data_IF_003886877336
#
_entry.id   IF_003886877336
#
_cell.length_a   1.000
_cell.length_b   1.000
_cell.length_c   1.000
_cell.angle_alpha   90.00
_cell.angle_beta   90.00
_cell.angle_gamma   90.00
#
_symmetry.space_group_name_H-M   'P 1'
#
loop_
_entity.id
_entity.type
_entity.pdbx_description
1 polymer ?
#
# COMPACT_ATOMS: atom_id res chain seq x y z
N UNK A 1 6.92 -6.06 15.17
CA UNK A 1 7.03 -6.11 13.71
C UNK A 1 8.79 -6.04 13.40
N UNK A 2 9.20 -6.68 12.17
CA UNK A 2 10.66 -6.93 11.69
C UNK A 2 10.54 -5.43 11.00
N UNK A 3 11.64 -5.22 10.39
CA UNK A 3 12.19 -3.44 9.83
C UNK A 3 11.14 -4.01 8.47
N UNK A 4 11.57 -4.93 7.61
CA UNK A 4 10.77 -5.02 6.48
C UNK A 4 9.17 -4.84 6.18
N UNK A 5 8.65 -5.53 7.70
CA UNK A 5 7.45 -5.43 7.95
C UNK A 5 6.54 -4.03 8.56
N UNK A 6 7.83 -3.04 9.18
CA UNK A 6 7.62 -1.82 9.32
C UNK A 6 7.49 -0.91 8.07
N UNK A 7 8.16 -0.94 7.01
CA UNK A 7 8.30 -0.26 5.91
C UNK A 7 7.22 -1.03 4.87
N UNK A 8 6.36 -2.20 4.81
CA UNK A 8 5.13 -2.45 4.50
C UNK A 8 4.04 -1.91 5.18
N UNK A 9 3.99 -1.64 6.35
CA UNK A 9 3.02 -0.88 6.84
C UNK A 9 2.89 0.73 7.26
N UNK A 10 4.15 0.94 6.71
CA UNK A 10 4.60 2.72 7.01
C UNK A 10 4.27 2.72 5.29
N UNK A 11 4.00 2.26 4.47
CA UNK A 11 3.85 2.17 2.76
C UNK A 11 2.16 1.98 2.92
N UNK A 12 1.27 1.42 3.63
CA UNK A 12 -0.26 0.83 3.49
C UNK A 12 -0.48 1.82 4.25
N UNK A 13 0.03 2.94 5.51
CA UNK A 13 -0.69 3.87 6.35
C UNK A 13 -0.36 4.77 5.49
N UNK A 14 0.65 5.06 4.44
CA UNK A 14 0.49 6.56 3.37
C UNK A 14 -0.32 6.13 2.89
N UNK A 15 -0.53 5.87 2.31
CA UNK A 15 -1.95 5.40 1.01
C UNK A 15 -3.36 5.71 2.10
N UNK A 16 -3.36 5.03 2.79
CA UNK A 16 -4.26 5.44 3.56
C UNK A 16 -4.59 7.02 4.41
N UNK A 17 -3.73 7.54 4.74
CA UNK A 17 -3.13 9.28 4.74
C UNK A 17 -3.80 9.55 3.46
N UNK A 18 -3.16 9.52 2.19
CA UNK A 18 -3.30 9.71 0.84
C UNK A 18 -5.27 10.04 0.90
N UNK A 19 -5.82 8.51 1.22
CA UNK A 19 -6.94 8.47 0.92
C UNK A 19 -8.18 9.02 1.81
N UNK A 20 -7.70 9.37 2.98
CA UNK A 20 -8.04 10.34 4.19
C UNK A 20 -8.36 11.41 3.61
N UNK A 21 -7.18 12.19 2.90
CA UNK A 21 -7.54 13.15 2.59
C UNK A 21 -8.51 13.54 1.07
N UNK A 22 -8.64 13.00 0.51
CA UNK A 22 -10.45 13.04 0.02
C UNK A 22 -11.43 13.13 0.20
N UNK A 23 -12.13 12.78 -1.08
CA UNK A 23 -13.60 12.75 -0.37
C UNK A 23 -14.37 11.83 0.11
N UNK A 24 -13.43 10.78 0.40
CA UNK A 24 -13.79 9.45 1.25
C UNK A 24 -13.77 9.71 2.31
N UNK A 25 -12.55 10.68 3.22
CA UNK A 25 -12.22 10.99 4.51
C UNK A 25 -12.37 9.74 5.56
N UNK A 26 -12.59 9.72 6.79
CA UNK A 26 -13.07 8.76 7.27
C UNK A 26 -13.02 7.05 6.73
N UNK A 27 -14.20 7.38 5.52
CA UNK A 27 -14.43 6.17 4.99
C UNK A 27 -13.08 5.25 3.98
N UNK A 28 -12.21 6.21 4.01
CA UNK A 28 -10.66 5.46 3.77
C UNK A 28 -10.39 4.53 4.48
N UNK A 29 -10.73 4.28 5.73
CA UNK A 29 -10.62 3.37 6.67
C UNK A 29 -11.40 2.05 5.79
N UNK A 30 -12.74 2.02 5.79
CA UNK A 30 -13.25 1.04 4.93
C UNK A 30 -12.65 0.12 3.66
N UNK A 31 -11.53 1.22 3.28
CA UNK A 31 -11.06 1.03 1.65
C UNK A 31 -9.94 -0.17 1.85
N UNK A 32 -9.18 -0.29 3.24
CA UNK A 32 -7.80 -0.59 3.70
C UNK A 32 -8.44 -2.06 4.42
N UNK A 33 -8.09 -2.66 3.35
CA UNK A 33 -8.74 -4.45 2.93
C UNK A 33 -7.41 -5.37 2.92
N UNK A 34 -6.23 -4.58 3.39
CA UNK A 34 -4.98 -6.05 3.51
C UNK A 34 -4.58 -6.30 5.10
N UNK A 35 -5.28 -6.04 6.40
CA UNK A 35 -5.21 -6.26 7.28
C UNK A 35 -6.12 -7.72 7.32
N UNK A 36 -7.42 -7.96 6.67
CA UNK A 36 -8.23 -8.38 6.16
C UNK A 36 -8.00 -10.09 5.41
N UNK A 37 -6.75 -10.05 5.35
CA UNK A 37 -6.08 -10.56 4.08
C UNK A 37 -6.57 -10.85 2.84
N UNK A 38 -7.60 -9.47 2.28
CA UNK A 38 -7.59 -9.49 1.00
C UNK A 38 -6.17 -9.57 0.20
N UNK A 39 -6.48 -9.51 -1.41
CA UNK A 39 -5.56 -9.73 -1.75
C UNK A 39 -4.88 -8.49 -2.25
N UNK A 40 -5.52 -7.26 -2.37
CA UNK A 40 -5.19 -6.40 -2.41
C UNK A 40 -4.85 -5.64 -1.12
N UNK A 41 -4.24 -4.43 -1.22
CA UNK A 41 -4.37 -3.54 0.12
C UNK A 41 -5.23 -2.37 0.74
N UNK A 42 -6.15 -2.09 -0.56
CA UNK A 42 -6.85 -0.98 -0.89
C UNK A 42 -7.90 -1.81 -1.63
N UNK A 43 -9.29 -1.55 -1.06
CA UNK A 43 -10.49 -1.46 -2.29
C UNK A 43 -11.01 0.02 -2.07
N UNK A 44 -10.81 0.82 -3.52
CA UNK A 44 -11.80 1.84 -3.79
C UNK A 44 -12.33 1.83 -4.71
N UNK A 45 -13.59 2.38 -4.48
CA UNK A 45 -14.81 2.06 -5.03
C UNK A 45 -14.64 0.98 -6.12
N UNK A 46 -14.47 1.16 -7.30
CA UNK A 46 -14.83 -1.00 -8.21
C UNK A 46 -13.26 -1.25 -8.04
N UNK A 47 -11.84 -0.28 -8.07
CA UNK A 47 -11.02 -0.50 -7.98
C UNK A 47 -10.19 -1.08 -7.08
N UNK A 48 -8.91 -1.23 -7.23
CA UNK A 48 -7.87 -1.64 -6.11
C UNK A 48 -6.66 -1.05 -6.14
N UNK A 49 -5.99 -0.81 -4.85
CA UNK A 49 -4.49 -0.31 -5.32
C UNK A 49 -3.83 -2.00 -4.31
N UNK A 50 -2.54 -2.43 -4.59
CA UNK A 50 -1.45 -3.13 -4.06
C UNK A 50 -0.37 -2.19 -4.11
N UNK A 51 -0.19 -1.93 -2.54
CA UNK A 51 1.25 -0.93 -1.90
C UNK A 51 2.51 -1.88 -2.29
N UNK A 52 3.26 -1.04 -2.19
CA UNK A 52 4.84 -1.75 -2.18
C UNK A 52 5.81 -1.24 -1.83
N UNK A 53 6.42 -1.13 -0.75
CA UNK A 53 7.22 -0.34 0.16
C UNK A 53 8.56 -0.66 -0.31
N UNK A 54 9.84 0.45 -0.09
CA UNK A 54 11.48 0.25 0.27
C UNK A 54 11.88 1.22 0.32
N UNK A 55 13.13 1.22 1.49
CA UNK A 55 14.39 2.00 1.40
C UNK A 55 15.59 1.76 0.90
N UNK A 56 15.30 0.54 0.28
CA UNK A 56 16.63 0.70 -0.79
C UNK A 56 17.04 1.61 -1.61
N UNK A 57 18.31 1.79 -1.60
CA UNK A 57 18.70 2.79 -3.11
C UNK A 57 18.51 2.03 -4.50
N UNK A 58 18.94 0.88 -4.64
CA UNK A 58 18.85 0.11 -6.36
C UNK A 58 17.48 -0.06 -6.60
N UNK A 59 17.73 -1.15 -7.17
CA UNK A 59 16.19 -1.68 -8.02
C UNK A 59 14.93 -1.76 -7.07
N UNK A 60 14.19 -1.45 -7.46
CA UNK A 60 12.59 -1.40 -6.84
C UNK A 60 12.25 -3.06 -7.15
N UNK A 61 12.42 -4.18 -5.85
CA UNK A 61 12.57 -5.39 -6.42
C UNK A 61 10.80 -5.28 -5.41
N UNK A 62 9.93 -5.33 -6.36
CA UNK A 62 8.25 -5.56 -5.57
C UNK A 62 7.84 -6.88 -6.01
N UNK A 63 8.32 -7.64 -4.97
CA UNK A 63 7.40 -9.12 -3.84
C UNK A 63 5.83 -9.27 -4.41
N UNK A 64 5.47 -9.87 -5.05
CA UNK A 64 4.05 -10.00 -5.58
C UNK A 64 3.83 -11.81 -5.04
N UNK A 65 3.18 -11.48 -3.81
CA UNK A 65 3.12 -12.42 -2.98
C UNK A 65 2.07 -13.68 -3.37
N UNK A 66 0.80 -13.30 -4.23
CA UNK A 66 -0.24 -14.25 -5.03
C UNK A 66 -0.42 -13.39 -6.45
N UNK A 67 -1.00 -14.45 -7.45
CA UNK A 67 -1.76 -14.10 -8.66
C UNK A 67 -2.73 -12.60 -8.33
N UNK A 68 -3.60 -13.27 -7.58
CA UNK A 68 -4.57 -12.06 -7.39
C UNK A 68 -4.46 -10.65 -6.78
N UNK A 69 -3.25 -11.01 -6.12
CA UNK A 69 -2.63 -8.92 -6.63
C UNK A 69 -2.90 -8.48 -7.39
N UNK A 70 -2.79 -8.73 -8.44
CA UNK A 70 -2.51 -8.22 -10.06
C UNK A 70 -3.31 -8.78 -11.01
N UNK A 71 -4.13 -9.84 -10.32
CA UNK A 71 -4.79 -9.97 -11.10
C UNK A 71 -6.14 -10.58 -10.66
N UNK A 72 -6.99 -9.57 -9.66
CA UNK A 72 -8.26 -9.55 -8.92
C UNK A 72 -9.17 -9.57 -9.67
N UNK A 73 -10.35 -9.13 -9.42
CA UNK A 73 -11.73 -9.05 -10.00
C UNK A 73 -12.36 -7.68 -9.81
N UNK A 74 -11.79 -6.81 -9.55
CA UNK A 74 -11.59 -5.06 -9.17
C UNK A 74 -11.05 -4.97 -10.53
N UNK A 75 -11.46 -3.25 -10.71
CA UNK A 75 -11.27 -2.87 -11.76
C UNK A 75 -11.18 -1.49 -11.89
N UNK A 76 -10.03 -0.41 -11.60
CA UNK A 76 -8.57 -0.64 -12.34
C UNK A 76 -8.38 -1.80 -11.03
N UNK A 77 -7.27 -1.72 -11.51
CA UNK A 77 -6.19 -2.54 -10.20
C UNK A 77 -4.70 -1.34 -10.55
N UNK A 78 -4.25 -1.50 -9.47
CA UNK A 78 -2.67 -0.27 -9.40
C UNK A 78 -1.93 -1.17 -8.85
N UNK A 79 -0.52 -1.27 -8.97
CA UNK A 79 0.15 -1.42 -8.22
C UNK A 79 0.89 0.00 -7.91
N UNK A 80 1.00 0.47 -6.31
CA UNK A 80 1.80 1.78 -5.58
C UNK A 80 2.69 1.18 -5.24
N UNK A 81 3.88 2.01 -6.02
CA UNK A 81 5.05 1.93 -5.60
C UNK A 81 6.13 3.15 -4.88
N UNK A 82 6.00 3.15 -3.73
CA UNK A 82 6.21 3.85 -2.64
C UNK A 82 7.75 3.91 -1.71
N UNK A 83 8.95 4.69 -2.74
CA UNK A 83 10.42 4.32 -2.38
C UNK A 83 10.54 5.28 -1.69
N UNK A 84 11.55 5.14 -0.24
CA UNK A 84 11.55 5.94 1.07
C UNK A 84 12.68 5.93 1.39
N UNK A 85 13.10 7.06 1.77
CA UNK A 85 14.92 7.57 2.38
C UNK A 85 14.79 7.59 3.88
N UNK A 86 15.51 7.37 4.56
CA UNK A 86 16.15 8.02 6.37
C UNK A 86 16.44 9.33 6.02
N UNK A 87 15.72 9.94 6.62
CA UNK A 87 15.67 11.55 6.38
C UNK A 87 15.57 11.93 8.32
N UNK A 88 16.07 12.31 8.77
CA UNK A 88 15.41 13.27 9.77
C UNK A 88 14.42 14.13 10.15
N UNK A 89 13.89 14.85 8.94
CA UNK A 89 12.74 15.57 8.92
C UNK A 89 11.76 14.27 8.35
N UNK A 90 11.86 13.32 8.43
CA UNK A 90 10.94 12.38 7.69
C UNK A 90 9.70 12.11 9.14
N UNK A 91 8.80 10.83 8.97
CA UNK A 91 7.84 10.83 9.35
C UNK A 91 8.59 9.25 10.07
N UNK A 92 7.99 9.10 11.05
CA UNK A 92 8.16 7.78 11.98
C UNK A 92 7.17 7.21 11.44
N UNK A 93 6.91 5.34 11.77
CA UNK A 93 5.97 4.77 11.44
C UNK A 93 5.00 5.43 12.95
N UNK A 94 5.46 5.51 14.11
CA UNK A 94 4.81 6.01 15.11
C UNK A 94 4.38 7.60 14.83
N UNK A 95 4.92 8.06 14.25
CA UNK A 95 4.22 9.31 14.01
C UNK A 95 3.10 9.38 12.89
N UNK A 96 3.36 8.49 11.91
CA UNK A 96 1.93 8.56 11.11
C UNK A 96 0.79 7.97 11.99
N UNK A 97 0.88 6.57 12.89
CA UNK A 97 0.06 6.40 13.39
C UNK A 97 -0.85 6.78 14.23
N UNK A 98 0.09 8.01 15.20
CA UNK A 98 -0.31 8.99 16.10
C UNK A 98 -1.17 10.04 15.24
N UNK A 99 -0.94 10.29 13.63
CA UNK A 99 -1.79 11.80 12.92
C UNK A 99 -3.16 10.63 12.36
N UNK A 100 -2.96 9.76 12.18
CA UNK A 100 -3.88 8.86 11.55
C UNK A 100 -5.09 8.81 13.38
N UNK A 101 -4.89 8.22 14.54
CA UNK A 101 -5.00 7.86 15.50
C UNK A 101 -6.18 9.39 15.40
N UNK A 102 -5.08 11.17 15.37
CA UNK A 102 -6.54 11.67 15.75
C UNK A 102 -7.59 12.20 14.86
N UNK A 103 -7.05 11.78 13.45
CA UNK A 103 -7.88 12.28 12.32
C UNK A 103 -9.31 10.96 12.76
N UNK A 104 -8.88 9.89 12.59
CA UNK A 104 -9.76 9.22 13.00
C UNK A 104 -10.64 9.31 14.08
N UNK A 105 -9.46 9.42 15.48
CA UNK A 105 -10.89 10.00 16.85
C UNK A 105 -11.69 11.07 16.72
N UNK A 106 -11.56 12.31 15.64
CA UNK A 106 -12.27 13.13 15.34
C UNK A 106 -13.51 12.67 14.44
N UNK A 107 -13.60 11.72 13.65
CA UNK A 107 -14.70 10.98 12.71
C UNK A 107 -15.36 10.03 13.36
N UNK A 108 -14.49 10.14 14.71
CA UNK A 108 -15.69 8.45 15.73
C UNK A 108 -15.21 7.24 15.22
N UNK A 109 -14.61 7.03 14.22
CA UNK A 109 -13.69 5.29 13.47
C UNK A 109 -12.26 5.36 14.26
N UNK A 110 -12.02 5.99 15.00
CA UNK A 110 -10.72 5.10 15.72
C UNK A 110 -10.08 3.71 16.39
N UNK A 111 -11.50 3.45 16.67
CA UNK A 111 -11.61 2.00 17.14
C UNK A 111 -11.73 0.94 16.21
N UNK A 112 -12.05 0.97 15.02
CA UNK A 112 -11.76 -0.25 14.19
C UNK A 112 -10.16 0.39 13.49
N UNK A 113 -9.83 1.35 13.54
CA UNK A 113 -8.38 1.63 13.11
C UNK A 113 -7.20 1.06 13.95
N UNK A 114 -7.78 1.20 15.16
CA UNK A 114 -7.02 0.38 16.49
C UNK A 114 -6.81 -1.09 15.87
N UNK A 115 -8.38 -1.39 15.86
CA UNK A 115 -8.05 -3.03 15.60
C UNK A 115 -7.55 -3.50 14.62
N UNK A 116 -7.54 -2.86 13.51
CA UNK A 116 -6.78 -2.81 12.35
C UNK A 116 -5.02 -2.81 12.40
N UNK A 117 -4.73 -1.54 12.91
CA UNK A 117 -3.47 -1.94 13.77
C UNK A 117 -2.96 -3.29 14.43
N UNK A 118 -3.47 -3.94 15.59
CA UNK A 118 -3.76 -4.91 16.24
C UNK A 118 -3.45 -6.25 15.32
N UNK A 119 -4.02 -6.23 14.49
CA UNK A 119 -4.11 -7.37 13.01
C UNK A 119 -2.63 -7.74 12.45
N UNK A 120 -2.23 -6.10 12.31
CA UNK A 120 -0.90 -5.97 11.25
C UNK A 120 0.40 -6.54 11.95
N UNK A 121 0.30 -6.13 13.35
CA UNK A 121 1.08 -6.71 14.52
C UNK A 121 1.53 -5.47 15.03
N UNK A 122 1.21 -4.08 14.74
CA UNK A 122 1.43 -2.85 15.35
C UNK A 122 1.22 -2.94 16.95
N UNK A 123 1.97 -2.74 18.12
CA UNK A 123 2.02 -2.65 19.67
C UNK A 123 2.64 -1.74 20.28
N UNK A 124 1.82 -0.65 20.49
CA UNK A 124 2.35 0.61 21.17
C UNK A 124 3.67 0.50 22.27
N UNK A 125 3.61 -0.51 22.69
CA UNK A 125 4.91 -1.95 23.66
C UNK A 125 5.91 -1.31 22.68
N UNK A 126 5.64 -1.54 21.40
CA UNK A 126 7.24 -1.62 20.52
C UNK A 126 7.64 -0.35 19.69
N UNK A 127 6.99 0.81 21.10
CA UNK A 127 7.45 2.25 20.22
C UNK A 127 8.95 2.40 19.93
N UNK A 128 9.63 1.73 20.91
CA UNK A 128 11.07 2.41 20.77
C UNK A 128 11.89 1.37 19.53
N UNK A 129 11.20 0.22 19.02
CA UNK A 129 11.59 -0.21 17.55
C UNK A 129 11.42 0.31 16.18
N UNK A 130 9.76 1.57 16.78
CA UNK A 130 9.74 2.28 15.46
C UNK A 130 9.86 3.71 15.05
N UNK A 131 11.01 3.80 15.63
CA UNK A 131 11.39 5.51 16.06
C UNK A 131 12.33 5.84 14.90
N UNK A 132 12.31 5.26 13.66
CA UNK A 132 13.28 4.90 12.61
C UNK A 132 12.44 6.42 11.56
N UNK A 133 12.43 7.71 11.18
CA UNK A 133 11.65 8.63 10.52
C UNK A 133 12.46 8.49 8.87
N UNK A 134 11.06 8.26 8.05
CA UNK A 134 11.19 7.64 6.72
C UNK A 134 10.75 9.40 5.95
N UNK A 135 11.04 9.87 4.32
CA UNK A 135 10.88 10.66 3.73
C UNK A 135 10.18 9.87 2.45
N UNK A 136 9.16 10.08 1.78
CA UNK A 136 8.90 9.88 0.47
C UNK A 136 9.92 10.74 -0.51
N UNK A 137 10.31 9.69 -1.08
CA UNK A 137 11.31 10.08 -1.94
C UNK A 137 10.63 9.63 -3.68
N UNK A 138 10.82 8.57 -3.93
CA UNK A 138 9.80 8.79 -4.96
C UNK A 138 8.55 7.77 -4.62
N UNK A 139 7.49 8.22 -5.80
CA UNK A 139 5.91 7.37 -5.90
C UNK A 139 5.34 7.12 -7.28
N UNK A 140 5.11 6.53 -7.28
CA UNK A 140 4.57 5.99 -8.84
C UNK A 140 3.80 4.62 -9.25
N UNK A 141 2.10 4.74 -9.17
CA UNK A 141 1.20 3.50 -10.11
C UNK A 141 1.35 3.20 -10.92
N UNK A 142 1.71 2.11 -11.38
CA UNK A 142 1.33 1.20 -12.41
C UNK A 142 0.13 0.34 -12.65
N UNK A 143 -0.59 0.49 -13.48
CA UNK A 143 -1.64 -0.04 -14.08
C UNK A 143 -2.00 -1.58 -14.21
N UNK A 144 -2.43 -3.04 -13.24
CA UNK A 144 -1.99 -3.74 -13.64
C UNK A 144 -2.89 -4.52 -15.04
N UNK A 145 -2.63 -3.82 -16.16
CA UNK A 145 -3.17 -4.06 -17.71
C UNK A 145 -2.30 -4.15 -18.14
N UNK A 146 -2.90 -4.37 -19.61
CA UNK A 146 -2.31 -4.40 -21.40
C UNK A 146 -0.73 -5.11 -21.10
N UNK A 147 0.38 -4.59 -21.67
CA UNK A 147 1.59 -4.98 -21.82
C UNK A 147 2.70 -5.18 -20.45
N UNK A 148 2.06 -4.85 -18.95
CA UNK A 148 2.59 -4.67 -17.64
C UNK A 148 3.09 -6.27 -17.38
N UNK A 149 4.25 -6.53 -17.07
CA UNK A 149 4.48 -7.76 -16.71
C UNK A 149 4.09 -8.33 -15.86
N UNK A 150 3.04 -9.31 -15.39
CA UNK A 150 2.30 -9.86 -14.29
C UNK A 150 1.67 -11.49 -14.62
N UNK A 151 1.50 -12.11 -13.34
CA UNK A 151 1.25 -13.66 -13.77
C UNK A 151 -0.45 -13.17 -13.89
N UNK A 152 -1.33 -14.15 -14.67
CA UNK A 152 -2.56 -13.93 -14.57
C UNK A 152 -3.44 -14.96 -14.69
N UNK A 153 -4.28 -15.67 -13.90
CA UNK A 153 -5.00 -17.14 -13.95
C UNK A 153 -4.86 -17.77 -14.77
N UNK A 154 -5.62 -16.68 -16.11
CA UNK A 154 -6.06 -16.95 -17.50
C UNK A 154 -4.58 -17.67 -18.07
N UNK A 155 -3.43 -16.82 -17.99
CA UNK A 155 -2.08 -17.55 -18.45
C UNK A 155 -1.37 -18.38 -17.59
N UNK A 156 -1.84 -19.10 -16.80
CA UNK A 156 -1.27 -20.13 -16.18
C UNK A 156 -2.14 -21.56 -16.44
N UNK A 157 -1.52 -22.79 -16.54
CA UNK A 157 -1.95 -24.08 -16.29
C UNK A 157 -3.18 -24.14 -15.29
N UNK A 158 -3.83 -24.92 -15.20
CA UNK A 158 -5.15 -24.80 -13.86
C UNK A 158 -4.54 -25.83 -12.88
N UNK A 159 -3.58 -26.92 -12.96
CA UNK A 159 -2.77 -26.68 -11.84
C UNK A 159 -2.41 -26.06 -10.86
N UNK A 160 -1.91 -24.89 -11.76
CA UNK A 160 -1.10 -23.90 -10.70
C UNK A 160 -1.83 -23.24 -9.95
N UNK A 161 -1.75 -23.94 -8.28
CA UNK A 161 -2.86 -22.85 -7.44
C UNK A 161 -2.63 -21.50 -6.98
N UNK A 162 -1.10 -21.58 -6.72
CA UNK A 162 -0.02 -20.34 -6.25
C UNK A 162 0.50 -19.93 -6.79
N UNK A 163 1.35 -19.08 -7.06
CA UNK A 163 2.28 -18.09 -7.80
C UNK A 163 2.90 -17.36 -7.07
N UNK A 164 4.49 -16.93 -6.53
CA UNK A 164 5.07 -15.31 -5.97
C UNK A 164 6.23 -15.41 -7.08
N UNK A 165 6.40 -14.19 -7.49
CA UNK A 165 7.30 -13.71 -8.08
C UNK A 165 7.79 -12.59 -7.92
N UNK A 166 8.68 -11.67 -8.60
CA UNK A 166 9.33 -10.51 -8.01
C UNK A 166 9.18 -10.07 -9.51
N UNK A 167 8.88 -8.48 -9.51
CA UNK A 167 9.19 -7.87 -10.55
C UNK A 167 10.28 -6.04 -10.41
N UNK A 168 11.19 -6.46 -10.66
CA UNK A 168 12.19 -5.00 -10.88
C UNK A 168 10.95 -4.04 -11.66
N UNK A 169 10.66 -2.91 -10.76
CA UNK A 169 9.83 -2.00 -11.35
C UNK A 169 10.88 -0.81 -12.02
N UNK A 170 11.96 -0.79 -11.21
CA UNK A 170 13.15 0.07 -12.52
C UNK A 170 12.91 -0.19 -13.61
N UNK A 171 13.14 -1.90 -13.76
CA UNK A 171 13.66 -2.31 -14.97
C UNK A 171 11.99 -2.26 -16.29
N UNK A 172 10.84 -1.71 -15.67
CA UNK A 172 9.63 -1.49 -16.85
C UNK A 172 9.80 -0.66 -17.61
N UNK A 173 9.31 -0.91 -18.34
CA UNK A 173 8.86 -0.16 -19.43
C UNK A 173 7.56 0.28 -19.88
N UNK A 174 6.74 0.25 -18.76
CA UNK A 174 5.23 0.67 -19.12
C UNK A 174 5.32 1.95 -18.31
N UNK A 175 4.04 2.51 -18.63
CA UNK A 175 3.66 4.04 -18.41
C UNK A 175 3.14 3.83 -16.98
N UNK A 176 3.64 4.80 -16.37
CA UNK A 176 3.54 4.76 -14.51
C UNK A 176 2.70 6.55 -14.39
N UNK A 177 1.95 6.40 -13.24
CA UNK A 177 1.57 7.68 -12.66
C UNK A 177 1.55 8.53 -11.48
N UNK A 178 1.65 9.59 -11.34
CA UNK A 178 1.79 9.95 -10.51
C UNK A 178 0.58 9.64 -8.89
N UNK A 179 1.06 10.25 -7.49
CA UNK A 179 -0.09 9.65 -6.59
C UNK A 179 -1.58 10.55 -6.83
N UNK A 180 -1.48 11.74 -7.13
CA UNK A 180 -2.35 12.68 -7.55
C UNK A 180 -3.51 12.05 -8.59
N UNK A 181 -2.71 11.63 -9.91
CA UNK A 181 -3.24 10.84 -11.12
C UNK A 181 -4.08 9.81 -10.37
N UNK A 182 -3.20 9.09 -9.56
CA UNK A 182 -3.90 7.57 -9.41
C UNK A 182 -5.19 8.12 -7.88
N UNK A 183 -5.11 8.55 -7.54
CA UNK A 183 -6.80 9.23 -7.15
C UNK A 183 -7.59 9.84 -7.85
N UNK A 184 -7.06 10.24 -8.60
CA UNK A 184 -7.97 11.08 -9.55
C UNK A 184 -8.65 9.64 -10.87
N UNK A 185 -7.96 8.92 -10.78
CA UNK A 185 -8.03 7.74 -11.57
C UNK A 185 -9.65 6.61 -10.69
N UNK A 186 -9.43 7.31 -9.70
CA UNK A 186 -10.70 6.40 -8.50
C UNK A 186 -11.81 7.73 -8.63
N UNK A 187 -11.49 8.55 -8.98
CA UNK A 187 -12.35 10.21 -9.29
C UNK A 187 -13.06 10.79 -7.45
N UNK A 188 -11.58 10.83 -6.99
CA UNK A 188 -11.62 10.99 -5.57
C UNK A 188 -10.11 12.64 -5.37
N UNK A 189 -10.68 13.48 -6.28
CA UNK A 189 -10.62 14.41 -6.33
C UNK A 189 -10.68 15.99 -4.81
#
# INVERSE_FOLDING_TARGET
LSSDAQIGLLGELWMLRLLADTSLGAGALDCWQGPLRAAQDFHVRGGAVEVKSTVRTGSFLARINSIEQLDGDRAPIFLCALRFEENTDGISLVGLVTELRERFGLAGVQRGFESLLMVMGYLDEHEALYGRTLTLKDARALRAEGDMPRLTRAALPAAIRSAAYVLDLDALEVPSIGLSQLINEFGLD
#
